data_IF_221176081150
#
_entry.id   IF_221176081150
#
_cell.length_a   1.000
_cell.length_b   1.000
_cell.length_c   1.000
_cell.angle_alpha   90.00
_cell.angle_beta   90.00
_cell.angle_gamma   90.00
#
_symmetry.space_group_name_H-M   'P 1'
#
loop_
_entity.id
_entity.type
_entity.pdbx_description
1 polymer ?
#
# COMPACT_ATOMS: atom_id res chain seq x y z
N UNK A 1 22.30 -63.93 -51.45
CA UNK A 1 21.66 -63.64 -50.26
C UNK A 1 22.26 -62.60 -49.78
N UNK A 2 21.29 -61.31 -49.97
CA UNK A 2 21.70 -59.95 -49.67
C UNK A 2 20.96 -59.35 -48.88
N UNK A 3 21.22 -59.59 -47.27
CA UNK A 3 20.60 -59.25 -46.45
C UNK A 3 20.91 -57.55 -46.56
N UNK A 4 19.09 -56.94 -46.53
CA UNK A 4 19.21 -55.55 -45.95
C UNK A 4 18.76 -55.07 -44.69
N UNK A 5 20.06 -54.45 -44.02
CA UNK A 5 20.01 -53.82 -42.38
C UNK A 5 18.84 -52.60 -42.49
N UNK A 6 17.95 -52.31 -42.32
CA UNK A 6 17.05 -51.50 -41.55
C UNK A 6 17.47 -50.87 -40.35
N UNK A 7 18.44 -49.72 -40.24
CA UNK A 7 18.74 -48.41 -40.04
C UNK A 7 17.14 -47.96 -39.30
N UNK A 8 16.58 -47.86 -38.45
CA UNK A 8 15.94 -46.99 -37.46
C UNK A 8 16.19 -46.17 -36.78
N UNK A 9 16.36 -45.16 -37.33
CA UNK A 9 16.88 -43.75 -36.51
C UNK A 9 15.37 -43.36 -35.56
N UNK A 10 15.79 -43.26 -34.28
CA UNK A 10 14.75 -43.16 -33.55
C UNK A 10 15.23 -41.71 -33.38
N UNK A 11 14.39 -40.34 -33.70
CA UNK A 11 14.70 -38.82 -33.32
C UNK A 11 14.02 -38.60 -32.22
N UNK A 12 14.83 -38.82 -31.00
CA UNK A 12 14.30 -37.94 -30.31
C UNK A 12 14.19 -36.11 -29.93
N UNK A 13 13.25 -36.02 -29.98
CA UNK A 13 13.22 -34.22 -29.87
C UNK A 13 12.88 -34.21 -28.56
N UNK A 14 14.01 -33.72 -28.14
CA UNK A 14 13.76 -32.92 -26.50
C UNK A 14 13.13 -31.63 -26.31
N UNK A 15 12.15 -31.64 -26.38
CA UNK A 15 11.59 -30.16 -26.01
C UNK A 15 12.19 -29.92 -24.74
N UNK A 16 13.15 -29.11 -24.89
CA UNK A 16 13.70 -27.76 -23.73
C UNK A 16 12.48 -26.72 -23.69
N UNK A 17 11.71 -27.29 -22.53
CA UNK A 17 10.73 -25.84 -21.80
C UNK A 17 11.98 -25.24 -21.20
N UNK A 18 12.23 -23.96 -21.68
CA UNK A 18 13.01 -23.13 -20.51
C UNK A 18 11.98 -22.10 -19.89
N UNK A 19 12.00 -22.99 -18.78
CA UNK A 19 11.00 -22.04 -17.76
C UNK A 19 11.59 -20.74 -17.09
N UNK A 20 11.00 -19.90 -17.61
CA UNK A 20 11.47 -18.62 -17.35
C UNK A 20 11.14 -18.02 -16.22
N UNK A 21 12.29 -18.24 -14.88
CA UNK A 21 11.82 -17.81 -13.76
C UNK A 21 11.88 -16.58 -13.52
N UNK A 22 10.59 -15.84 -13.34
CA UNK A 22 10.30 -14.77 -12.91
C UNK A 22 11.30 -13.75 -12.34
N UNK A 23 11.67 -12.71 -12.78
CA UNK A 23 12.78 -12.21 -11.87
C UNK A 23 11.99 -11.10 -10.49
N UNK A 24 12.28 -11.30 -9.77
CA UNK A 24 11.23 -10.32 -8.73
C UNK A 24 11.69 -9.33 -9.36
N UNK A 25 10.41 -7.92 -9.21
CA UNK A 25 10.62 -6.49 -9.88
C UNK A 25 11.75 -5.86 -8.62
N UNK A 26 12.23 -5.39 -8.46
CA UNK A 26 12.79 -4.42 -7.52
C UNK A 26 11.96 -3.22 -7.15
N UNK A 27 10.96 -3.35 -7.48
CA UNK A 27 9.75 -2.06 -7.09
C UNK A 27 9.67 -2.45 -5.57
N UNK A 28 9.10 -1.54 -4.56
CA UNK A 28 8.64 -1.38 -3.30
C UNK A 28 7.94 -0.32 -3.70
N UNK A 29 6.56 -0.49 -3.00
CA UNK A 29 5.16 0.54 -2.39
C UNK A 29 4.02 0.28 -2.08
N UNK A 30 3.19 0.95 -1.52
CA UNK A 30 1.85 0.62 -1.26
C UNK A 30 1.26 1.65 -0.89
N UNK A 31 0.00 1.91 -0.36
CA UNK A 31 -0.70 3.13 -0.55
C UNK A 31 -0.89 3.86 1.18
N UNK A 32 -0.33 4.81 1.48
CA UNK A 32 -0.22 5.40 2.62
C UNK A 32 -0.84 6.04 2.77
N UNK A 33 -2.04 6.59 1.84
CA UNK A 33 -3.47 7.83 2.25
C UNK A 33 -4.43 7.45 1.81
N UNK A 34 -5.23 7.24 2.01
CA UNK A 34 -6.05 6.48 3.23
C UNK A 34 -5.51 5.60 3.11
N UNK A 35 -4.83 5.03 4.72
CA UNK A 35 -4.12 3.88 4.99
C UNK A 35 -4.12 2.46 5.05
N UNK A 36 -3.43 2.12 3.93
CA UNK A 36 -3.64 0.12 3.66
C UNK A 36 -3.27 -0.42 4.90
N UNK A 37 -4.01 -1.82 4.41
CA UNK A 37 -3.77 -2.45 5.74
C UNK A 37 -2.40 -3.30 6.30
N UNK A 38 -1.69 -2.92 5.23
CA UNK A 38 0.01 -2.79 5.42
C UNK A 38 0.35 -2.01 6.47
N UNK A 39 -0.14 -0.51 5.55
CA UNK A 39 0.46 0.39 6.10
C UNK A 39 -0.22 0.66 7.97
N UNK A 40 -1.56 0.25 8.42
CA UNK A 40 -1.74 -0.14 9.48
C UNK A 40 -1.42 -0.85 10.15
N UNK A 41 -0.97 -2.42 9.81
CA UNK A 41 0.15 -3.25 10.66
C UNK A 41 1.51 -2.41 10.63
N UNK A 42 2.19 -1.68 9.83
CA UNK A 42 3.42 -1.43 10.48
C UNK A 42 3.39 -0.16 11.22
N UNK A 43 2.21 0.73 11.33
CA UNK A 43 1.64 1.86 12.33
C UNK A 43 1.44 1.20 13.67
N UNK A 44 0.93 -0.31 13.79
CA UNK A 44 0.90 -0.38 15.03
C UNK A 44 -0.99 -0.74 15.09
N UNK A 45 -1.36 -0.33 14.06
CA UNK A 45 -3.14 -0.35 14.37
C UNK A 45 -3.63 -1.68 14.53
N UNK A 46 -3.52 -2.30 13.78
CA UNK A 46 -3.97 -3.66 14.07
C UNK A 46 -2.73 -4.67 14.62
N UNK A 47 -2.90 -5.44 15.43
CA UNK A 47 -2.00 -6.34 16.02
C UNK A 47 -2.19 -7.84 15.16
N UNK A 48 -1.21 -8.74 15.42
CA UNK A 48 -0.75 -9.66 14.60
C UNK A 48 -0.77 -9.74 13.08
N UNK A 49 0.16 -9.11 12.83
CA UNK A 49 0.07 -8.83 11.43
C UNK A 49 1.73 -9.94 10.52
N UNK A 50 1.99 -10.11 12.01
CA UNK A 50 3.25 -10.94 11.09
C UNK A 50 4.39 -9.97 10.48
N UNK A 51 5.52 -10.39 9.70
CA UNK A 51 6.31 -9.75 8.97
C UNK A 51 6.47 -8.19 8.41
N UNK A 52 4.85 -8.49 8.02
CA UNK A 52 4.63 -7.12 7.31
C UNK A 52 4.17 -6.16 7.82
N UNK A 53 4.82 -5.94 9.20
CA UNK A 53 5.08 -4.69 10.04
C UNK A 53 6.01 -3.96 9.60
N UNK A 54 7.27 -4.65 9.31
CA UNK A 54 8.96 -4.40 9.11
C UNK A 54 8.87 -3.90 7.59
N UNK A 55 7.51 -4.18 6.55
CA UNK A 55 7.85 -4.03 5.51
C UNK A 55 6.89 -3.76 4.50
N UNK A 56 5.91 -2.98 5.09
CA UNK A 56 4.38 -2.62 4.14
C UNK A 56 4.52 -2.34 2.79
N UNK A 57 5.92 -2.23 2.21
CA UNK A 57 6.25 -1.57 0.58
C UNK A 57 6.19 -3.01 -0.16
N UNK A 58 6.02 -4.10 0.02
CA UNK A 58 6.73 -5.50 -0.20
C UNK A 58 5.78 -6.77 -0.39
N UNK A 59 4.22 -6.59 -0.50
CA UNK A 59 3.37 -7.14 -0.93
C UNK A 59 3.32 -7.38 -2.50
N UNK A 60 4.30 -7.26 -2.94
CA UNK A 60 4.18 -8.60 -4.27
C UNK A 60 3.94 -9.57 -4.86
N UNK A 61 3.33 -9.95 -5.38
CA UNK A 61 3.21 -11.31 -6.12
C UNK A 61 2.66 -11.32 -7.81
N UNK A 62 2.32 -12.34 -8.26
CA UNK A 62 1.80 -12.45 -9.95
C UNK A 62 0.87 -11.66 -10.37
N UNK A 63 0.66 -11.01 -11.59
CA UNK A 63 -0.39 -9.77 -11.70
C UNK A 63 -1.76 -10.97 -11.72
N UNK A 64 -2.85 -9.87 -11.32
CA UNK A 64 -4.35 -10.56 -11.59
C UNK A 64 -4.47 -11.17 -10.33
N UNK A 65 -4.04 -10.86 -9.12
CA UNK A 65 -4.71 -11.32 -8.19
C UNK A 65 -5.75 -10.35 -7.40
N UNK A 66 -6.97 -10.94 -6.35
CA UNK A 66 -7.87 -10.41 -6.49
C UNK A 66 -8.26 -9.98 -4.83
N UNK A 67 -6.87 -10.62 -3.95
CA UNK A 67 -6.84 -10.30 -2.43
C UNK A 67 -6.03 -9.88 -1.98
N UNK A 68 -6.02 -9.50 -0.66
CA UNK A 68 -4.86 -8.00 -0.04
C UNK A 68 -3.70 -8.46 -0.14
N UNK A 69 -2.75 -9.65 0.09
CA UNK A 69 -1.82 -10.66 -0.27
C UNK A 69 -0.87 -10.62 -0.88
N UNK A 70 -1.95 -10.34 -2.22
CA UNK A 70 -0.96 -10.59 -3.35
C UNK A 70 -0.51 -11.96 -3.94
N UNK A 71 -1.31 -13.25 -3.36
CA UNK A 71 -1.10 -14.37 -3.30
C UNK A 71 0.75 -14.74 -2.36
N UNK A 72 0.86 -13.62 -1.53
CA UNK A 72 2.47 -13.58 -0.96
C UNK A 72 1.84 -14.51 0.51
N UNK A 73 2.11 -15.57 0.41
CA UNK A 73 1.84 -16.29 1.78
C UNK A 73 1.81 -16.42 3.07
N UNK A 74 3.52 -15.50 3.26
CA UNK A 74 3.91 -14.77 4.34
C UNK A 74 2.89 -13.65 4.48
N UNK A 75 2.45 -13.43 4.06
CA UNK A 75 1.42 -11.81 4.27
C UNK A 75 -0.08 -11.98 3.98
N UNK A 76 -0.68 -13.40 4.46
CA UNK A 76 -1.99 -14.16 4.49
C UNK A 76 -2.73 -13.34 5.40
N UNK A 77 -2.45 -12.91 6.31
CA UNK A 77 -3.31 -11.92 7.21
C UNK A 77 -3.70 -10.54 7.15
N UNK A 78 -2.70 -9.98 6.13
CA UNK A 78 -3.28 -8.89 4.98
C UNK A 78 -5.20 -9.41 4.42
N UNK A 79 -5.60 -10.36 4.05
CA UNK A 79 -6.30 -11.29 3.73
C UNK A 79 -7.25 -11.71 4.96
N UNK A 80 -6.92 -11.64 5.96
CA UNK A 80 -7.69 -12.32 6.94
C UNK A 80 -8.93 -11.16 7.31
N UNK A 81 -10.26 -11.57 7.20
CA UNK A 81 -11.49 -10.59 7.07
C UNK A 81 -12.09 -10.54 8.53
N UNK A 82 -11.40 -12.03 9.56
CA UNK A 82 -11.96 -11.80 11.03
C UNK A 82 -11.04 -10.50 11.53
N UNK A 83 -10.49 -10.22 11.62
CA UNK A 83 -9.06 -9.08 11.81
C UNK A 83 -9.67 -7.70 11.71
N UNK A 84 -10.17 -6.41 13.17
CA UNK A 84 -10.41 -5.68 13.39
C UNK A 84 -10.01 -4.10 12.28
N UNK A 85 -10.04 -4.68 10.79
CA UNK A 85 -9.46 -3.63 9.99
C UNK A 85 -9.93 -1.75 10.18
N UNK A 86 -9.39 -1.34 10.39
CA UNK A 86 -9.93 -0.13 11.02
C UNK A 86 -10.35 1.00 9.22
N UNK A 87 -11.55 1.41 9.38
CA UNK A 87 -12.34 2.12 8.29
C UNK A 87 -11.51 3.05 7.82
N UNK A 88 -10.90 3.99 7.07
CA UNK A 88 -11.21 5.42 6.89
C UNK A 88 -12.57 6.00 6.60
N UNK A 89 -13.01 6.99 7.38
CA UNK A 89 -14.06 7.32 6.48
C UNK A 89 -13.54 8.68 5.55
N UNK A 90 -14.76 8.65 4.59
CA UNK A 90 -14.49 9.52 3.51
C UNK A 90 -15.68 9.87 2.54
N UNK A 91 -15.54 10.87 1.48
CA UNK A 91 -16.92 11.32 0.72
C UNK A 91 -17.18 10.01 -0.28
N UNK A 92 -17.64 10.56 -1.54
CA UNK A 92 -17.70 9.58 -2.36
C UNK A 92 -16.49 9.86 -3.44
N UNK A 93 -15.36 10.94 -3.21
CA UNK A 93 -14.37 11.16 -3.79
C UNK A 93 -13.46 11.21 -2.87
N UNK A 94 -12.02 10.23 -3.44
CA UNK A 94 -11.58 9.70 -2.52
C UNK A 94 -9.54 9.63 -3.09
N UNK A 95 -9.27 10.53 -2.91
CA UNK A 95 -7.48 10.51 -3.59
C UNK A 95 -6.51 9.48 -2.71
N UNK A 96 -6.20 8.21 -3.62
CA UNK A 96 -5.51 7.47 -2.95
C UNK A 96 -3.82 7.85 -3.16
N UNK A 97 -2.96 7.96 -2.17
CA UNK A 97 -1.81 8.26 -2.40
C UNK A 97 -0.80 7.26 -2.18
N UNK A 98 0.04 6.96 -2.99
CA UNK A 98 1.32 5.73 -2.75
C UNK A 98 2.17 6.19 -2.86
N UNK A 99 2.96 5.83 -2.00
CA UNK A 99 4.28 6.31 -1.64
C UNK A 99 5.73 4.81 -2.43
N UNK A 100 6.27 4.66 -2.98
CA UNK A 100 7.27 4.39 -3.60
C UNK A 100 8.94 3.84 -3.33
N UNK A 101 9.14 3.23 -2.94
CA UNK A 101 10.81 3.17 -1.84
C UNK A 101 11.32 2.95 -3.12
N UNK A 102 10.85 1.67 -4.13
CA UNK A 102 11.64 1.64 -4.82
C UNK A 102 10.83 1.63 -6.21
N UNK A 103 11.08 2.65 -7.16
CA UNK A 103 10.41 2.86 -8.22
C UNK A 103 10.59 2.44 -9.65
N UNK A 104 9.97 1.70 -10.19
CA UNK A 104 9.68 1.04 -11.23
C UNK A 104 9.12 0.98 -12.47
N UNK A 105 9.54 0.89 -13.87
CA UNK A 105 8.55 0.96 -14.86
C UNK A 105 7.42 0.44 -14.86
N UNK A 106 5.95 1.65 -14.58
CA UNK A 106 4.83 1.26 -14.43
C UNK A 106 3.61 1.02 -15.60
N UNK A 107 2.64 0.00 -15.56
CA UNK A 107 2.16 -0.59 -16.71
C UNK A 107 0.61 0.66 -15.92
N UNK A 108 -0.19 -0.15 -15.22
CA UNK A 108 -1.44 0.67 -15.28
C UNK A 108 -1.22 0.38 -13.51
N UNK A 109 -2.01 1.62 -12.65
CA UNK A 109 -2.87 1.61 -11.19
C UNK A 109 -4.18 1.05 -11.62
N UNK A 110 -4.25 0.17 -10.91
CA UNK A 110 -5.93 -0.30 -11.27
C UNK A 110 -7.01 -0.51 -9.61
N UNK A 111 -8.03 0.15 -9.29
CA UNK A 111 -9.03 0.11 -7.68
C UNK A 111 -9.82 -0.36 -8.28
N UNK A 112 -10.18 -1.91 -7.57
CA UNK A 112 -11.50 -2.11 -7.21
C UNK A 112 -11.85 -2.25 -6.02
N UNK A 113 -13.36 -2.55 -6.00
CA UNK A 113 -14.25 -3.28 -5.24
C UNK A 113 -15.38 -4.22 -5.59
N UNK A 114 -14.78 -5.65 -4.21
CA UNK A 114 -14.84 -6.70 -5.07
C UNK A 114 -14.62 -7.48 -6.18
N UNK A 115 -15.36 -7.40 -7.38
CA UNK A 115 -14.55 -7.70 -8.46
C UNK A 115 -15.32 -6.88 -9.66
N UNK A 116 -15.18 -5.29 -9.03
CA UNK A 116 -15.58 -4.50 -10.29
C UNK A 116 -14.78 -3.24 -9.75
N UNK A 117 -13.93 -3.29 -11.32
CA UNK A 117 -12.44 -2.33 -11.45
C UNK A 117 -13.39 -0.67 -11.64
N UNK A 118 -12.97 -0.02 -10.16
CA UNK A 118 -13.51 1.35 -10.49
C UNK A 118 -12.73 2.69 -10.92
N UNK A 119 -11.58 2.36 -11.30
CA UNK A 119 -10.13 3.31 -11.64
C UNK A 119 -9.20 2.24 -12.19
N UNK A 120 -8.52 2.81 -13.40
CA UNK A 120 -7.37 2.87 -13.83
C UNK A 120 -6.87 4.55 -14.60
N UNK A 121 -5.48 3.91 -14.00
CA UNK A 121 -4.92 5.04 -14.44
C UNK A 121 -3.18 4.22 -15.25
N UNK A 122 -3.16 4.96 -16.40
CA UNK A 122 -1.85 4.24 -17.62
C UNK A 122 -0.81 5.13 -17.40
N UNK A 123 0.20 4.58 -17.26
CA UNK A 123 1.22 5.38 -16.94
C UNK A 123 2.09 4.79 -18.31
N UNK A 124 2.06 4.19 -19.26
CA UNK A 124 2.86 3.48 -20.22
C UNK A 124 3.82 2.84 -19.97
N UNK A 125 4.30 2.44 -19.30
CA UNK A 125 5.73 1.97 -19.15
C UNK A 125 6.82 3.25 -18.76
N UNK A 126 6.38 4.31 -18.11
CA UNK A 126 7.17 5.32 -17.78
C UNK A 126 7.20 4.79 -16.15
N UNK A 127 8.52 5.35 -15.78
CA UNK A 127 8.82 5.34 -14.12
C UNK A 127 8.37 6.14 -13.51
N UNK A 128 7.00 6.12 -12.40
CA UNK A 128 6.46 7.15 -11.93
C UNK A 128 7.64 8.16 -10.80
N UNK A 129 7.24 8.89 -10.63
CA UNK A 129 7.84 9.78 -9.21
C UNK A 129 7.61 8.98 -8.08
N UNK A 130 8.40 9.07 -7.12
CA UNK A 130 8.39 8.82 -5.66
C UNK A 130 6.85 8.53 -4.99
N UNK A 131 6.07 9.75 -5.16
CA UNK A 131 4.79 9.53 -4.75
C UNK A 131 3.64 9.67 -5.79
N UNK A 132 2.76 8.92 -5.70
CA UNK A 132 2.03 9.12 -6.80
C UNK A 132 0.08 9.06 -6.01
N UNK A 133 -0.73 10.12 -6.50
CA UNK A 133 -1.23 10.65 -6.05
C UNK A 133 -2.89 10.24 -7.09
N UNK A 134 -3.78 9.95 -6.85
CA UNK A 134 -5.10 9.24 -7.88
C UNK A 134 -6.16 9.25 -7.29
N UNK A 135 -6.90 10.22 -7.85
CA UNK A 135 -8.46 10.76 -7.33
C UNK A 135 -9.33 9.26 -7.94
N UNK A 136 -10.07 8.74 -7.56
CA UNK A 136 -11.45 7.71 -7.57
C UNK A 136 -12.52 8.27 -7.09
N UNK A 137 -13.42 8.27 -8.25
CA UNK A 137 -14.51 8.38 -8.23
C UNK A 137 -15.57 7.61 -7.82
N UNK A 138 -15.93 7.21 -6.42
CA UNK A 138 -16.94 6.21 -5.08
C UNK A 138 -18.04 6.62 -5.23
N UNK A 139 -18.66 7.45 -6.14
CA UNK A 139 -20.13 7.59 -5.77
C UNK A 139 -21.81 6.59 -6.22
N UNK A 140 -20.60 5.78 -6.63
CA UNK A 140 -21.88 4.46 -6.81
C UNK A 140 -21.79 3.89 -5.32
N UNK A 141 -21.13 3.79 -4.54
CA UNK A 141 -20.64 3.32 -3.71
C UNK A 141 -21.24 3.92 -1.85
N UNK A 142 -21.54 3.01 -1.24
CA UNK A 142 -21.82 3.37 0.42
C UNK A 142 -21.23 2.74 1.24
N UNK A 143 -21.37 3.45 2.42
CA UNK A 143 -20.98 1.93 3.57
C UNK A 143 -19.55 1.41 3.88
N UNK A 144 -19.22 0.49 4.88
CA UNK A 144 -18.30 0.00 4.33
C UNK A 144 -17.64 -0.86 3.51
N UNK A 145 -16.68 -0.19 2.69
CA UNK A 145 -16.12 -1.01 1.14
C UNK A 145 -14.74 -1.08 1.61
N UNK A 146 -14.25 -2.49 1.14
CA UNK A 146 -12.47 -2.32 1.06
C UNK A 146 -11.77 -2.01 -0.66
N UNK A 147 -11.52 -1.50 -0.71
CA UNK A 147 -10.69 -1.15 -2.20
C UNK A 147 -9.50 -1.67 -2.16
N UNK A 148 -9.62 -2.67 -3.28
CA UNK A 148 -7.78 -3.47 -3.63
C UNK A 148 -7.22 -2.75 -4.70
N UNK A 149 -6.10 -1.51 -4.42
CA UNK A 149 -5.25 -0.73 -5.06
C UNK A 149 -4.10 -1.91 -5.71
N UNK A 150 -4.01 -1.81 -7.16
CA UNK A 150 -2.64 -2.86 -7.68
C UNK A 150 -2.28 -1.64 -8.29
N UNK A 151 -0.61 -1.92 -8.67
CA UNK A 151 0.55 -1.36 -9.11
C UNK A 151 0.72 -2.52 -10.26
N UNK A 152 0.46 -2.79 -10.94
CA UNK A 152 1.08 -3.32 -12.19
C UNK A 152 2.12 -2.80 -12.48
N UNK A 153 3.73 -3.58 -12.54
CA UNK A 153 4.78 -3.45 -12.93
C UNK A 153 4.90 -3.50 -14.55
N UNK A 154 5.84 -2.70 -15.66
CA UNK A 154 5.16 -2.95 -16.73
C UNK A 154 6.20 -3.97 -17.44
N UNK A 155 7.46 -4.08 -17.04
CA UNK A 155 8.44 -4.80 -17.61
C UNK A 155 8.74 -6.36 -16.72
N UNK A 156 7.81 -6.65 -15.67
CA UNK A 156 7.72 -7.96 -14.82
C UNK A 156 6.37 -8.87 -15.29
N UNK A 157 6.01 -9.72 -14.43
CA UNK A 157 5.16 -10.63 -14.03
C UNK A 157 4.10 -10.40 -13.17
N UNK A 158 4.81 -9.47 -12.25
CA UNK A 158 3.95 -8.93 -10.91
C UNK A 158 3.97 -7.85 -10.92
N UNK A 159 2.78 -7.37 -9.70
CA UNK A 159 2.36 -6.14 -9.08
C UNK A 159 2.04 -6.32 -7.71
N UNK A 160 1.96 -5.02 -7.04
CA UNK A 160 1.66 -4.45 -5.56
C UNK A 160 0.29 -4.84 -5.26
N UNK A 161 0.23 -4.96 -4.02
CA UNK A 161 -1.26 -5.11 -3.87
C UNK A 161 -1.50 -4.44 -2.33
N UNK A 162 -2.48 -3.14 -2.36
CA UNK A 162 -2.68 -2.61 -1.07
C UNK A 162 -4.43 -2.48 -0.66
N UNK A 163 -5.05 -2.71 0.29
CA UNK A 163 -5.79 -3.08 0.39
C UNK A 163 -6.13 -1.64 1.00
N UNK A 164 -7.56 -1.24 1.47
CA UNK A 164 -8.18 0.13 1.73
C UNK A 164 -9.38 -0.22 2.09
N UNK A 165 -9.80 -0.44 3.66
CA UNK A 165 -10.58 -0.46 4.21
C UNK A 165 -11.49 1.49 4.33
N UNK A 166 -12.76 1.37 3.68
CA UNK A 166 -13.27 3.02 3.84
C UNK A 166 -14.69 2.82 4.09
N UNK A 167 -14.82 3.56 4.79
CA UNK A 167 -16.52 4.11 5.10
C UNK A 167 -17.29 5.16 4.11
N UNK A 168 -17.45 4.80 3.28
CA UNK A 168 -18.12 5.43 1.74
C UNK A 168 -18.95 6.40 2.26
N UNK A 169 -19.11 7.76 1.70
CA UNK A 169 -20.99 8.85 2.20
C UNK A 169 -20.53 8.87 3.31
N UNK A 170 -19.96 8.76 4.16
CA UNK A 170 -20.09 9.49 5.95
C UNK A 170 -19.79 10.99 5.79
N UNK A 171 -19.88 11.32 5.15
CA UNK A 171 -19.56 13.07 5.01
C UNK A 171 -20.64 13.78 4.99
N UNK A 172 -21.44 14.01 6.55
CA UNK A 172 -21.67 14.84 7.09
C UNK A 172 -21.79 15.17 8.55
N UNK A 173 -21.58 14.75 9.19
CA UNK A 173 -21.41 14.49 10.90
C UNK A 173 -20.23 14.56 11.67
N UNK A 174 -20.19 16.05 12.36
CA UNK A 174 -19.50 16.07 13.45
C UNK A 174 -19.32 14.81 14.41
N UNK A 175 -18.38 14.10 14.95
CA UNK A 175 -18.77 12.91 15.69
C UNK A 175 -19.36 12.78 16.96
N UNK A 176 -20.60 12.35 16.58
CA UNK A 176 -21.72 12.56 18.14
C UNK A 176 -21.60 11.15 18.70
N UNK A 177 -21.42 11.03 20.18
CA UNK A 177 -20.76 9.71 20.63
C UNK A 177 -22.50 8.95 20.78
N UNK A 178 -22.52 7.87 20.53
CA UNK A 178 -23.38 6.66 20.39
C UNK A 178 -23.43 6.75 22.24
N UNK A 179 -24.44 6.07 23.24
CA UNK A 179 -25.54 6.45 24.60
C UNK A 179 -24.57 5.81 25.30
N UNK A 180 -24.10 6.59 26.36
CA UNK A 180 -23.37 6.28 27.29
C UNK A 180 -24.11 5.65 28.46
N UNK A 181 -23.67 4.59 29.37
CA UNK A 181 -23.67 4.40 30.22
C UNK A 181 -23.49 5.31 31.22
N UNK A 182 -24.19 6.41 32.03
CA UNK A 182 -24.12 6.72 33.14
C UNK A 182 -23.99 6.38 34.77
N UNK A 183 -23.17 7.17 35.47
CA UNK A 183 -21.93 8.35 35.38
C UNK A 183 -20.71 8.12 36.41
N UNK A 184 -19.58 8.25 35.96
CA UNK A 184 -18.09 8.84 37.13
C UNK A 184 -17.53 10.13 36.51
N UNK A 185 -17.84 11.07 37.54
CA UNK A 185 -17.63 12.65 37.59
C UNK A 185 -16.48 13.32 37.03
N UNK A 186 -16.99 13.95 35.90
CA UNK A 186 -16.38 15.22 34.72
C UNK A 186 -14.77 15.47 35.15
N UNK A 187 -14.11 15.49 34.44
CA UNK A 187 -13.29 16.95 34.44
C UNK A 187 -13.16 17.76 33.12
N UNK A 188 -13.30 18.92 33.57
CA UNK A 188 -13.18 19.92 32.36
C UNK A 188 -12.86 19.90 31.51
N UNK A 189 -12.65 19.77 30.18
CA UNK A 189 -12.18 19.62 28.79
C UNK A 189 -11.05 21.21 29.16
N UNK A 190 -9.66 20.52 28.32
CA UNK A 190 -9.00 21.51 28.15
C UNK A 190 -8.96 21.97 26.60
N UNK A 191 -8.63 22.96 26.70
CA UNK A 191 -8.90 23.58 24.84
C UNK A 191 -7.96 22.78 23.80
N UNK A 192 -8.58 22.49 22.97
CA UNK A 192 -7.90 21.81 21.98
C UNK A 192 -6.86 22.69 20.83
N UNK A 193 -5.57 22.00 21.28
CA UNK A 193 -3.98 21.87 20.80
C UNK A 193 -4.37 22.43 18.98
N UNK A 194 -3.90 23.80 18.72
CA UNK A 194 -4.24 24.45 17.19
C UNK A 194 -2.30 22.92 17.15
N UNK A 195 -2.41 22.37 15.59
CA UNK A 195 -1.69 21.37 15.33
C UNK A 195 -0.23 22.17 15.67
N UNK A 196 0.78 21.91 16.57
CA UNK A 196 2.06 22.35 16.11
C UNK A 196 2.74 21.95 15.41
N UNK A 197 3.21 21.98 14.68
CA UNK A 197 3.95 21.49 13.58
C UNK A 197 4.66 20.87 14.41
N UNK A 198 5.51 19.56 14.56
CA UNK A 198 6.78 18.77 15.44
C UNK A 198 8.09 19.46 14.77
N UNK A 199 8.65 20.46 15.27
CA UNK A 199 9.92 20.90 15.28
C UNK A 199 10.74 19.94 16.15
N UNK A 200 11.57 19.51 15.66
CA UNK A 200 13.05 18.69 15.98
C UNK A 200 13.40 17.38 16.15
N UNK A 201 14.25 16.24 16.49
CA UNK A 201 14.56 14.98 16.02
C UNK A 201 13.50 14.23 15.46
N UNK A 202 13.43 13.91 14.41
CA UNK A 202 12.57 12.69 13.55
C UNK A 202 12.68 11.40 14.30
N UNK A 203 11.23 11.12 15.19
CA UNK A 203 11.06 10.08 15.59
C UNK A 203 10.03 9.25 14.86
N UNK A 204 10.13 7.59 15.29
CA UNK A 204 9.39 6.95 14.48
C UNK A 204 7.80 6.90 15.25
N UNK A 205 7.22 6.38 14.43
CA UNK A 205 5.68 6.57 15.27
C UNK A 205 5.09 7.98 15.28
N UNK A 206 5.99 8.83 15.07
CA UNK A 206 5.43 10.33 15.40
C UNK A 206 4.53 10.58 13.90
N UNK A 207 3.58 11.52 13.86
CA UNK A 207 2.65 11.98 12.47
C UNK A 207 3.27 13.32 12.16
N UNK A 208 3.92 13.12 10.99
CA UNK A 208 4.17 14.33 10.09
C UNK A 208 3.48 14.92 8.62
N UNK A 209 2.90 16.06 8.93
CA UNK A 209 2.21 16.91 8.19
C UNK A 209 3.41 17.14 7.18
N UNK A 210 3.01 17.45 5.60
CA UNK A 210 3.41 17.94 5.03
C UNK A 210 4.46 18.93 5.13
N UNK A 211 5.35 19.58 4.70
CA UNK A 211 5.84 20.72 5.22
C UNK A 211 7.13 20.61 6.82
N UNK A 212 6.49 19.66 7.25
CA UNK A 212 7.01 19.23 8.91
C UNK A 212 8.80 19.73 9.06
N UNK A 213 8.94 19.92 9.51
CA UNK A 213 10.82 19.78 9.47
C UNK A 213 11.35 19.38 10.87
N UNK A 214 11.90 18.28 10.57
CA UNK A 214 12.57 17.60 11.70
C UNK A 214 14.36 17.42 11.19
N UNK A 215 15.17 17.30 12.33
CA UNK A 215 16.60 16.94 12.22
C UNK A 215 17.05 15.77 12.22
N UNK A 216 17.45 14.23 12.03
CA UNK A 216 18.27 13.55 11.83
C UNK A 216 19.43 12.79 11.60
N UNK A 217 20.19 12.51 12.10
CA UNK A 217 21.97 12.67 12.34
C UNK A 217 22.51 14.17 11.90
N UNK A 218 21.45 14.85 12.61
CA UNK A 218 22.28 16.34 12.25
C UNK A 218 22.06 17.21 11.32
N UNK A 219 21.35 16.53 10.11
CA UNK A 219 20.77 17.53 8.88
C UNK A 219 19.19 17.12 9.20
N UNK A 220 19.14 18.84 8.12
CA UNK A 220 17.40 18.88 8.95
C UNK A 220 16.61 18.49 7.28
N UNK A 221 15.24 18.00 7.43
CA UNK A 221 14.53 17.38 6.59
C UNK A 221 13.60 18.05 6.38
N UNK A 222 12.67 18.12 5.66
CA UNK A 222 11.32 18.55 5.26
C UNK A 222 10.65 17.46 4.75
N UNK A 223 9.12 17.24 5.56
CA UNK A 223 8.50 16.51 5.27
C UNK A 223 7.64 16.29 3.86
N UNK A 224 7.50 15.66 2.55
CA UNK A 224 7.04 16.22 1.73
C UNK A 224 5.69 15.94 1.03
N UNK A 225 5.75 14.18 2.17
CA UNK A 225 3.86 13.64 2.14
C UNK A 225 3.44 13.74 3.49
N UNK A 226 2.53 13.64 3.72
CA UNK A 226 2.15 13.59 5.42
C UNK A 226 1.85 11.94 5.74
N UNK A 227 2.19 11.42 6.25
CA UNK A 227 2.51 10.34 6.93
C UNK A 227 2.68 10.32 8.59
N UNK A 228 2.85 8.65 9.00
CA UNK A 228 2.91 8.61 10.46
C UNK A 228 4.06 7.50 10.13
N UNK A 229 5.54 8.29 10.60
CA UNK A 229 6.82 8.05 9.91
C UNK A 229 7.29 6.44 10.99
N UNK A 230 7.21 5.06 10.45
CA UNK A 230 7.68 4.43 10.64
C UNK A 230 9.16 3.64 11.07
N UNK A 231 9.51 2.67 11.48
CA UNK A 231 11.03 2.48 11.77
C UNK A 231 11.10 2.14 10.29
N UNK A 232 12.86 2.20 10.35
CA UNK A 232 13.28 2.00 9.15
C UNK A 232 13.10 3.37 7.48
N UNK A 233 12.04 3.64 8.19
CA UNK A 233 11.57 5.20 7.20
C UNK A 233 11.93 6.46 7.66
N UNK A 234 13.76 6.45 8.32
CA UNK A 234 14.52 7.43 8.51
C UNK A 234 14.49 8.42 7.39
N UNK A 235 14.90 10.07 7.27
CA UNK A 235 14.46 10.89 6.48
C UNK A 235 15.61 10.25 5.09
N UNK A 236 16.74 10.03 5.36
CA UNK A 236 17.50 9.76 4.29
C UNK A 236 17.47 8.26 3.50
N UNK A 237 16.73 7.55 4.12
CA UNK A 237 15.90 5.96 3.39
C UNK A 237 15.03 6.33 2.87
N UNK A 238 13.85 7.76 2.70
CA UNK A 238 13.19 7.49 2.16
C UNK A 238 12.86 8.63 1.88
N UNK A 239 13.38 9.35 0.50
CA UNK A 239 12.97 10.72 -0.45
C UNK A 239 11.93 10.64 -0.88
N UNK A 240 11.26 9.59 -1.05
CA UNK A 240 9.38 9.88 -1.06
C UNK A 240 8.85 10.85 -0.03
N UNK A 241 8.94 10.79 1.23
CA UNK A 241 8.51 11.00 2.50
C UNK A 241 9.44 12.04 2.99
N UNK A 242 10.86 12.50 2.27
CA UNK A 242 11.53 13.26 3.13
C UNK A 242 12.48 14.06 1.96
N UNK A 243 12.72 15.18 2.06
CA UNK A 243 13.39 16.25 1.37
C UNK A 243 14.96 16.94 2.35
N UNK A 244 15.97 16.90 2.19
CA UNK A 244 16.81 17.48 3.32
C UNK A 244 16.95 19.21 2.54
N UNK A 245 16.91 19.63 3.41
CA UNK A 245 17.01 20.98 3.47
C UNK A 245 18.46 22.00 4.57
#
# INVERSE_FOLDING_TARGET
MRKTIMVVSTALLTAAVTVLAASPALAHGYVNSPPSRQAMCAQGRVSGCGDIVYEPQSVEGPKGQRNCHGGVARFAQLSDESKPWPATSVGTSVTFNWVLTARHATSTWEYYIGTTRVAVFDDGGRQPGATVSHTVNLSGWSGRQKVLAVWNIADTVNAFYSCVDLQIGGGGGTPSPGPSPSPTPTRTPTPTPTPTVPGGTWSAGTYYAVGAQVTYNGVRYRCVQAHTALVGWEPPKVPALWQAI
#
